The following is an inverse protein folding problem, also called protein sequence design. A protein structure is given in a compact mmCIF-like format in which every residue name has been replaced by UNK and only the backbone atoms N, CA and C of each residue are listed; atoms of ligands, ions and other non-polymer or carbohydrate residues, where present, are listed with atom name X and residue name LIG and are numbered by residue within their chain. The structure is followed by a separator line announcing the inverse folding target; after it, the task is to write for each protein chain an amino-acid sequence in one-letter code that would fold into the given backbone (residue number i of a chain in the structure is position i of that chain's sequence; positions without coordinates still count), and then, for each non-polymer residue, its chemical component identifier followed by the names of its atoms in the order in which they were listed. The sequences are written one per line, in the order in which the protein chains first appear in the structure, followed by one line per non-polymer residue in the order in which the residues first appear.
data_IF_740293633816
#
_entry.id   IF_740293633816
#
_cell.length_a   1.000
_cell.length_b   1.000
_cell.length_c   1.000
_cell.angle_alpha   90.00
_cell.angle_beta   90.00
_cell.angle_gamma   90.00
#
_symmetry.space_group_name_H-M   'P 1'
#
loop_
_entity.id
_entity.type
_entity.pdbx_description
1 polymer ?
#
# COMPACT_ATOMS: atom_id res chain seq x y z
N UNK A 1 -7.47 -34.49 23.33
CA UNK A 1 -6.94 -34.69 22.11
C UNK A 1 -6.68 -33.70 21.65
N UNK A 2 -5.51 -32.74 21.34
CA UNK A 2 -5.81 -31.63 20.79
C UNK A 2 -6.01 -31.48 20.05
N UNK A 3 -7.02 -31.16 19.03
CA UNK A 3 -7.30 -30.99 17.61
C UNK A 3 -6.50 -29.55 16.77
N UNK A 4 -5.91 -30.04 15.86
CA UNK A 4 -4.74 -29.41 15.25
C UNK A 4 -6.02 -28.11 14.20
N UNK A 5 -5.67 -26.82 14.84
CA UNK A 5 -6.42 -25.74 13.79
C UNK A 5 -5.73 -25.86 12.51
N UNK A 6 -6.31 -26.17 11.62
CA UNK A 6 -6.04 -25.94 10.12
C UNK A 6 -6.20 -25.30 9.24
N UNK A 7 -5.73 -23.83 9.21
CA UNK A 7 -5.37 -22.69 8.75
C UNK A 7 -5.37 -22.79 7.46
N UNK A 8 -6.43 -22.22 6.86
CA UNK A 8 -6.36 -22.47 4.93
C UNK A 8 -5.18 -21.07 4.78
N UNK A 9 -4.76 -21.27 3.49
CA UNK A 9 -3.90 -20.37 3.22
C UNK A 9 -4.10 -18.78 3.00
N UNK A 10 -3.96 -17.54 3.84
CA UNK A 10 -4.41 -16.67 3.54
C UNK A 10 -3.63 -15.81 2.08
N UNK A 11 -4.83 -16.07 1.07
CA UNK A 11 -4.18 -15.33 -0.09
C UNK A 11 -4.35 -14.30 -0.95
N UNK A 12 -4.20 -13.35 -1.05
CA UNK A 12 -4.87 -12.07 -1.80
C UNK A 12 -5.77 -12.44 -2.82
N UNK A 13 -6.92 -12.45 -2.96
CA UNK A 13 -7.83 -12.84 -4.02
C UNK A 13 -8.46 -11.46 -4.81
N UNK A 14 -8.68 -12.06 -6.38
CA UNK A 14 -9.17 -10.88 -6.96
C UNK A 14 -10.67 -10.61 -7.00
N UNK A 15 -11.40 -9.89 -6.04
CA UNK A 15 -12.72 -9.96 -5.92
C UNK A 15 -12.83 -8.21 -6.16
N UNK A 16 -14.27 -7.94 -5.98
CA UNK A 16 -14.79 -7.22 -5.72
C UNK A 16 -14.92 -6.38 -3.98
N UNK A 17 -14.27 -5.35 -4.91
CA UNK A 17 -13.84 -4.85 -3.30
C UNK A 17 -12.51 -4.52 -2.38
N UNK A 18 -11.69 -5.17 -3.27
CA UNK A 18 -10.11 -5.60 -3.31
C UNK A 18 -9.56 -4.54 -3.31
N UNK A 19 -8.76 -3.36 -3.07
CA UNK A 19 -7.99 -2.16 -3.07
C UNK A 19 -6.75 -2.72 -3.85
N UNK A 20 -6.60 -2.28 -4.48
CA UNK A 20 -5.11 -2.24 -5.36
C UNK A 20 -4.37 -1.56 -5.68
N UNK A 21 -3.30 -1.20 -6.12
CA UNK A 21 -1.97 -0.37 -6.53
C UNK A 21 -1.95 -0.39 -8.19
N UNK A 22 -1.97 0.57 -8.76
CA UNK A 22 -1.28 0.46 -9.98
C UNK A 22 0.00 0.29 -9.93
N UNK A 23 0.57 -0.34 -10.58
CA UNK A 23 2.23 -0.55 -10.91
C UNK A 23 3.16 -0.69 -12.41
N UNK A 24 3.86 -1.06 -12.54
CA UNK A 24 4.78 -0.53 -13.67
C UNK A 24 4.73 0.33 -14.54
N UNK A 25 5.10 0.24 -16.27
CA UNK A 25 4.18 1.23 -17.24
C UNK A 25 2.77 1.29 -17.17
N UNK A 26 2.21 2.36 -16.48
CA UNK A 26 0.71 2.90 -16.71
C UNK A 26 0.57 4.19 -16.41
N UNK A 27 -0.02 5.07 -16.73
CA UNK A 27 -0.40 6.60 -16.72
C UNK A 27 -0.96 7.18 -15.39
N UNK A 28 -1.46 6.33 -14.29
CA UNK A 28 -1.97 6.33 -12.82
C UNK A 28 -1.22 5.29 -12.07
N UNK A 29 0.18 4.94 -12.57
CA UNK A 29 1.10 4.32 -11.89
C UNK A 29 1.18 4.68 -10.69
N UNK A 30 1.41 4.15 -9.67
CA UNK A 30 1.13 4.60 -7.53
C UNK A 30 -0.33 4.80 -7.25
N UNK A 31 -0.89 5.27 -8.22
CA UNK A 31 -2.64 5.44 -7.93
C UNK A 31 -3.31 3.99 -7.02
N UNK A 32 -4.38 4.10 -6.40
CA UNK A 32 -4.73 3.07 -5.61
C UNK A 32 -6.15 2.96 -6.22
N UNK A 33 -6.68 1.91 -6.73
CA UNK A 33 -8.01 1.81 -6.94
C UNK A 33 -8.89 0.85 -6.30
N UNK A 34 -10.08 0.50 -5.96
CA UNK A 34 -10.71 -0.45 -5.97
C UNK A 34 -11.52 -1.42 -7.26
N UNK A 35 -11.48 -2.97 -7.01
CA UNK A 35 -12.40 -3.11 -8.52
C UNK A 35 -13.42 -3.60 -7.91
N UNK A 36 -14.03 -3.13 -9.28
CA UNK A 36 -15.81 -2.89 -9.34
C UNK A 36 -15.98 -4.16 -9.71
N UNK A 37 -15.43 -4.82 -11.01
CA UNK A 37 -15.89 -5.85 -11.44
C UNK A 37 -14.57 -6.33 -11.97
N UNK A 38 -15.26 -8.06 -12.26
CA UNK A 38 -14.26 -8.21 -12.91
C UNK A 38 -14.75 -9.08 -14.38
N UNK A 39 -13.80 -8.45 -15.51
CA UNK A 39 -14.36 -8.43 -16.57
C UNK A 39 -14.16 -9.72 -17.43
N UNK A 40 -12.65 -10.34 -17.00
CA UNK A 40 -12.25 -11.60 -17.50
C UNK A 40 -11.19 -12.07 -16.45
N UNK A 41 -10.50 -13.05 -16.96
CA UNK A 41 -9.10 -13.60 -16.28
C UNK A 41 -8.38 -13.02 -16.47
N UNK A 42 -7.96 -11.90 -17.19
CA UNK A 42 -6.35 -11.35 -17.24
C UNK A 42 -7.16 -9.60 -16.72
N UNK A 43 -8.21 -9.13 -16.54
CA UNK A 43 -9.23 -7.97 -16.48
C UNK A 43 -9.67 -7.35 -15.97
N UNK A 44 -10.07 -6.22 -15.09
CA UNK A 44 -10.39 -5.65 -14.18
C UNK A 44 -11.28 -4.14 -14.55
N UNK A 45 -12.27 -4.31 -13.98
CA UNK A 45 -12.69 -2.88 -13.76
C UNK A 45 -12.36 -2.31 -12.75
N UNK A 46 -11.18 -0.76 -12.55
CA UNK A 46 -11.00 -0.18 -11.25
C UNK A 46 -11.69 1.06 -11.28
N UNK A 47 -11.76 1.80 -10.02
CA UNK A 47 -11.97 3.16 -9.82
C UNK A 47 -10.91 3.09 -8.26
N UNK A 48 -10.32 4.45 -8.52
CA UNK A 48 -9.87 5.03 -7.31
C UNK A 48 -10.52 6.26 -7.12
N UNK A 49 -11.52 6.64 -5.86
CA UNK A 49 -11.99 7.40 -5.06
C UNK A 49 -10.79 8.68 -3.84
N UNK A 50 -9.92 8.11 -4.02
CA UNK A 50 -9.07 8.89 -2.93
C UNK A 50 -8.89 10.13 -3.15
N UNK A 51 -9.00 11.14 -1.86
CA UNK A 51 -8.87 12.24 -1.38
C UNK A 51 -8.02 12.94 -1.72
N UNK A 52 -6.25 12.36 -2.04
CA UNK A 52 -5.29 12.94 -2.43
C UNK A 52 -5.09 12.73 -4.10
N UNK A 53 -5.08 13.74 -5.02
CA UNK A 53 -5.02 13.94 -6.51
C UNK A 53 -4.06 12.85 -6.83
N UNK A 54 -2.88 13.00 -6.12
CA UNK A 54 -1.89 11.63 -7.00
C UNK A 54 -2.24 10.06 -6.85
N UNK A 55 -2.80 10.05 -6.43
CA UNK A 55 -3.93 8.73 -5.91
C UNK A 55 -5.14 8.34 -6.72
N UNK A 56 -5.62 9.17 -7.11
CA UNK A 56 -7.10 9.32 -7.59
C UNK A 56 -6.80 8.20 -9.24
N UNK A 57 -8.13 7.39 -9.39
CA UNK A 57 -7.43 6.64 -10.75
C UNK A 57 -9.26 6.65 -11.49
N UNK A 58 -9.28 7.36 -12.43
CA UNK A 58 -10.35 7.09 -13.05
C UNK A 58 -10.87 5.67 -13.43
N UNK A 59 -12.66 5.68 -13.33
CA UNK A 59 -12.96 4.56 -13.98
C UNK A 59 -11.84 3.67 -15.17
N UNK A 60 -11.66 2.63 -14.95
CA UNK A 60 -11.28 2.25 -16.43
C UNK A 60 -10.84 0.57 -16.01
N UNK A 61 -10.63 0.02 -17.25
CA UNK A 61 -10.24 -1.40 -17.64
C UNK A 61 -8.75 -1.70 -17.37
N UNK A 62 -8.28 -2.11 -16.38
CA UNK A 62 -6.98 -2.36 -16.09
C UNK A 62 -6.36 -4.21 -16.26
N UNK A 63 -5.57 -4.87 -17.36
CA UNK A 63 -4.97 -5.86 -16.82
C UNK A 63 -3.97 -6.05 -15.42
N UNK A 64 -4.81 -7.27 -15.20
CA UNK A 64 -3.98 -7.72 -13.59
C UNK A 64 -2.86 -7.98 -13.59
N UNK A 65 -1.77 -7.92 -14.75
CA UNK A 65 0.12 -7.72 -15.17
C UNK A 65 0.04 -6.51 -14.31
N UNK A 66 -0.68 -5.26 -14.21
CA UNK A 66 -0.44 -4.09 -14.30
C UNK A 66 -0.60 -3.19 -12.79
N UNK A 67 -1.26 -4.44 -12.09
CA UNK A 67 -2.06 -4.37 -10.70
C UNK A 67 -1.18 -5.19 -10.01
N UNK A 68 -1.04 -4.60 -8.42
CA UNK A 68 -0.84 -5.67 -7.46
C UNK A 68 -2.14 -5.35 -6.02
N UNK A 69 -2.09 -6.77 -5.68
CA UNK A 69 -2.95 -6.50 -4.53
C UNK A 69 -2.31 -6.06 -3.62
N UNK A 70 -3.07 -5.30 -2.83
CA UNK A 70 -3.25 -4.98 -1.31
C UNK A 70 -4.16 -5.89 -0.81
N UNK A 71 -3.39 -5.33 0.76
CA UNK A 71 -4.20 -6.29 1.91
C UNK A 71 -5.76 -5.58 2.12
N UNK A 72 -5.74 -4.14 1.70
CA UNK A 72 -7.14 -4.04 2.14
C UNK A 72 -8.40 -4.57 0.85
N UNK A 73 -9.46 -4.47 1.72
CA UNK A 73 -10.83 -4.80 1.27
C UNK A 73 -12.00 -3.67 1.31
N UNK A 74 -12.60 -3.46 1.15
CA UNK A 74 -13.79 -2.45 0.83
C UNK A 74 -15.21 -3.63 1.10
N UNK A 75 -15.90 -3.93 2.32
CA UNK A 75 -16.70 -5.06 2.76
C UNK A 75 -17.74 -4.38 2.22
N UNK A 76 -18.43 -5.35 1.68
CA UNK A 76 -19.86 -5.35 1.07
C UNK A 76 -19.96 -4.34 -0.38
N UNK A 77 -19.11 -3.89 -1.20
CA UNK A 77 -18.81 -3.43 -2.21
C UNK A 77 -19.60 -4.66 -3.19
N UNK A 78 -20.48 -4.08 -3.55
CA UNK A 78 -21.71 -4.93 -4.88
C UNK A 78 -20.83 -4.51 -5.84
N UNK A 79 -21.34 -5.44 -6.99
CA UNK A 79 -20.47 -5.35 -8.32
C UNK A 79 -21.09 -4.64 -9.19
N UNK A 80 -20.40 -4.11 -9.91
CA UNK A 80 -20.53 -2.81 -10.90
C UNK A 80 -21.03 -1.33 -9.87
N UNK A 81 -21.00 -1.45 -8.68
CA UNK A 81 -21.10 -0.09 -7.94
C UNK A 81 -20.95 1.17 -9.00
N UNK A 82 -21.88 2.00 -9.13
CA UNK A 82 -21.12 3.46 -9.64
C UNK A 82 -20.55 4.95 -8.31
N UNK A 83 -20.26 5.44 -9.45
CA UNK A 83 -19.05 6.09 -8.71
C UNK A 83 -19.11 6.60 -7.16
N UNK A 84 -20.72 7.12 -7.48
CA UNK A 84 -20.72 7.72 -5.85
C UNK A 84 -21.31 6.78 -5.00
N UNK A 85 -22.12 5.26 -5.14
CA UNK A 85 -22.03 4.24 -3.91
C UNK A 85 -20.50 3.99 -3.57
N UNK A 86 -19.32 3.66 -4.62
CA UNK A 86 -18.18 3.96 -4.25
C UNK A 86 -17.23 4.58 -3.54
N UNK A 87 -17.56 5.68 -3.79
CA UNK A 87 -16.97 6.90 -3.14
C UNK A 87 -17.86 6.98 -1.55
N UNK A 88 -18.96 6.66 -1.00
CA UNK A 88 -19.49 6.64 0.29
C UNK A 88 -18.48 5.40 0.96
N UNK A 89 -18.82 4.12 0.22
CA UNK A 89 -18.00 3.08 0.78
C UNK A 89 -16.51 2.87 0.81
N UNK A 90 -16.22 4.11 0.41
CA UNK A 90 -14.49 4.29 0.13
C UNK A 90 -13.95 5.28 1.23
N UNK A 91 -15.27 5.82 1.99
CA UNK A 91 -15.23 7.15 2.69
C UNK A 91 -15.10 6.31 4.06
N UNK A 92 -16.58 5.40 3.95
CA UNK A 92 -16.85 4.51 5.18
C UNK A 92 -16.01 3.30 5.73
N UNK A 93 -15.30 3.28 4.78
CA UNK A 93 -14.06 1.90 4.92
C UNK A 93 -12.52 2.26 5.41
N UNK A 94 -12.63 3.87 5.49
CA UNK A 94 -11.13 4.88 5.93
C UNK A 94 -10.12 4.78 4.76
N UNK A 95 -10.42 4.14 3.71
CA UNK A 95 -9.25 3.24 2.32
C UNK A 95 -7.88 4.16 2.79
N UNK A 96 -8.29 5.93 2.46
CA UNK A 96 -7.38 6.60 2.69
C UNK A 96 -6.16 6.54 3.92
N UNK A 97 -6.57 6.52 5.04
CA UNK A 97 -6.13 6.76 6.22
C UNK A 97 -5.05 5.14 6.38
N UNK A 98 -5.92 3.54 6.25
CA UNK A 98 -5.57 2.77 6.13
C UNK A 98 -4.12 2.51 5.18
N UNK A 99 -4.74 2.94 4.22
CA UNK A 99 -3.58 2.81 2.99
C UNK A 99 -1.90 4.05 3.66
N UNK A 100 -2.46 4.60 4.05
CA UNK A 100 -0.73 5.53 4.75
C UNK A 100 -0.45 4.76 5.89
N UNK A 101 -0.93 3.89 6.31
CA UNK A 101 -0.77 3.33 7.70
C UNK A 101 0.00 2.12 6.83
N UNK A 102 -0.35 1.55 5.72
CA UNK A 102 0.18 0.47 5.44
C UNK A 102 1.89 0.85 5.07
N UNK A 103 3.07 -0.13 4.88
CA UNK A 103 4.37 -0.56 5.15
C UNK A 103 4.26 0.14 3.72
N UNK A 104 3.95 -0.35 2.64
CA UNK A 104 3.84 0.19 1.23
C UNK A 104 4.11 1.74 0.94
N UNK A 105 2.61 2.25 1.76
CA UNK A 105 2.97 4.33 2.01
C UNK A 105 3.75 4.37 2.43
N UNK A 106 4.33 3.95 3.79
CA UNK A 106 5.43 4.55 4.51
C UNK A 106 6.47 4.38 3.77
N UNK A 107 6.65 3.12 2.67
CA UNK A 107 8.37 2.85 2.08
C UNK A 107 8.53 4.02 0.83
N UNK A 108 7.18 4.26 0.17
CA UNK A 108 7.04 5.36 -1.04
C UNK A 108 6.95 6.46 -0.57
N UNK A 109 6.69 7.06 0.60
CA UNK A 109 6.85 9.05 1.39
C UNK A 109 8.07 8.70 1.60
N UNK A 110 9.30 7.85 2.37
CA UNK A 110 10.47 7.52 2.40
C UNK A 110 11.41 7.68 1.34
N UNK A 111 10.89 7.40 0.20
CA UNK A 111 11.61 7.05 -1.01
C UNK A 111 11.73 8.42 -1.76
N UNK A 112 10.23 9.17 -1.66
CA UNK A 112 9.83 10.50 -2.05
C UNK A 112 10.75 11.26 -1.19
N UNK A 113 10.99 11.31 -0.20
CA UNK A 113 11.58 12.36 0.93
C UNK A 113 12.49 12.32 -0.01
N UNK A 114 13.33 10.93 0.27
CA UNK A 114 15.12 10.85 0.30
C UNK A 114 15.33 11.60 -1.42
N UNK A 115 14.50 11.54 -1.83
CA UNK A 115 14.66 11.83 -3.49
C UNK A 115 14.20 13.59 -3.03
N UNK A 116 14.08 14.22 -2.60
CA UNK A 116 13.53 15.51 -2.55
C UNK A 116 14.96 16.36 -1.16
N UNK A 117 15.86 15.12 -0.59
CA UNK A 117 16.86 16.24 -0.08
C UNK A 117 17.71 17.27 -0.43
N UNK A 118 17.74 18.17 -0.27
CA UNK A 118 18.95 19.10 -0.62
C UNK A 118 20.77 18.63 0.10
N UNK A 119 21.31 18.87 -0.30
CA UNK A 119 22.55 18.59 -0.13
C UNK A 119 23.18 18.62 1.23
N UNK A 120 23.19 19.99 1.83
CA UNK A 120 23.29 20.23 3.27
C UNK A 120 22.24 19.27 3.75
N UNK A 121 20.91 18.84 3.69
CA UNK A 121 20.15 17.76 4.40
C UNK A 121 20.50 16.61 3.99
N UNK A 122 21.38 15.67 2.98
CA UNK A 122 22.10 15.10 3.00
C UNK A 122 23.46 14.69 4.09
N UNK A 123 23.93 15.88 4.48
CA UNK A 123 25.13 16.00 5.56
C UNK A 123 24.58 15.85 6.23
N UNK A 124 23.61 16.44 6.67
CA UNK A 124 22.68 16.28 8.20
C UNK A 124 21.98 14.87 8.09
N UNK A 125 21.34 14.18 7.78
CA UNK A 125 21.53 12.78 8.10
C UNK A 125 22.18 11.85 8.10
N UNK A 126 23.62 12.22 7.24
CA UNK A 126 24.63 11.59 7.48
C UNK A 126 25.44 11.61 8.81
N UNK A 127 25.88 12.92 9.06
CA UNK A 127 25.84 13.28 10.37
C UNK A 127 25.05 12.46 12.01
N UNK A 128 23.50 12.32 11.39
CA UNK A 128 23.19 11.71 12.39
C UNK A 128 22.74 9.96 12.34
N UNK A 129 23.21 9.69 11.44
CA UNK A 129 23.42 8.36 11.09
C UNK A 129 24.26 8.05 11.42
N UNK A 130 26.05 8.72 11.44
CA UNK A 130 27.37 8.24 12.15
C UNK A 130 27.14 8.24 13.72
N UNK A 131 26.49 9.69 13.94
CA UNK A 131 26.10 9.27 15.68
C UNK A 131 25.10 7.69 16.33
N UNK A 132 23.88 7.84 15.26
CA UNK A 132 23.45 6.71 15.65
C UNK A 132 24.06 5.12 16.02
N UNK A 133 24.94 4.93 14.78
CA UNK A 133 25.83 3.58 14.71
C UNK A 133 27.05 3.61 15.93
N UNK A 134 27.51 4.95 16.73
CA UNK A 134 27.95 5.03 17.33
C UNK A 134 27.41 4.31 18.80
N UNK A 135 26.28 4.90 19.37
CA UNK A 135 25.41 4.66 20.34
C UNK A 135 24.56 3.16 19.98
N UNK A 136 24.53 2.28 18.80
CA UNK A 136 24.02 1.36 18.62
C UNK A 136 25.18 0.40 18.74
N UNK A 137 26.60 0.87 18.67
CA UNK A 137 27.66 -0.28 19.07
C UNK A 137 27.84 0.10 20.45
N UNK A 138 28.14 0.48 20.99
CA UNK A 138 28.19 1.07 22.36
C UNK A 138 27.65 0.06 23.11
N UNK A 139 26.78 0.31 22.54
CA UNK A 139 25.40 -0.54 23.15
C UNK A 139 25.52 -2.08 23.15
N UNK A 140 25.55 -2.46 21.69
CA UNK A 140 25.92 -4.12 21.55
C UNK A 140 26.98 -4.29 22.16
N UNK A 141 28.40 -3.94 22.17
CA UNK A 141 29.44 -4.34 23.02
C UNK A 141 29.11 -4.46 24.82
N UNK A 142 28.38 -3.89 25.16
CA UNK A 142 27.99 -4.06 26.43
C UNK A 142 27.22 -5.18 26.50
N UNK A 143 26.19 -5.47 25.48
CA UNK A 143 25.48 -6.65 25.90
C UNK A 143 26.59 -8.10 25.48
N UNK A 144 27.13 -7.74 24.37
CA UNK A 144 28.08 -8.82 24.28
C UNK A 144 29.01 -9.25 25.18
N UNK A 145 29.56 -8.15 26.08
CA UNK A 145 30.39 -8.17 27.72
C UNK A 145 29.65 -9.21 28.02
N UNK A 146 28.40 -8.90 28.28
CA UNK A 146 27.40 -9.52 29.39
C UNK A 146 26.73 -11.17 29.26
N UNK A 147 26.90 -11.25 28.05
CA UNK A 147 26.02 -12.08 27.51
C UNK A 147 27.17 -13.65 27.17
#
# INVERSE_FOLDING_TARGET
MGDATIEGSNWRLVEVGRVVVISNDHPYSGGIAAIVEIIDHKRVLVEGTSSDENLVVPRQAIPLNKVLLSPLVIPGLLRASRHASLKKQWEKAEIDSKWKETSWAKKRAQVAKRKALSDFDRFKVMRLKTQRRFEERKALAKIKASA
#
